data_IF_274367723119
#
_entry.id   IF_274367723119
#
_cell.length_a   1.000
_cell.length_b   1.000
_cell.length_c   1.000
_cell.angle_alpha   90.00
_cell.angle_beta   90.00
_cell.angle_gamma   90.00
#
_symmetry.space_group_name_H-M   'P 1'
#
loop_
_entity.id
_entity.type
_entity.pdbx_description
1 polymer ?
#
# COMPACT_ATOMS: atom_id res chain seq x y z
N UNK A 1 5.30 24.11 -8.06
CA UNK A 1 6.16 23.32 -9.12
C UNK A 1 5.30 22.23 -9.06
N UNK A 2 5.29 21.82 -10.36
CA UNK A 2 4.96 20.53 -10.79
C UNK A 2 5.60 19.49 -11.18
N UNK A 3 5.93 18.42 -10.78
CA UNK A 3 6.84 17.01 -11.01
C UNK A 3 6.33 16.34 -11.76
N UNK A 4 7.21 15.43 -12.64
CA UNK A 4 7.18 14.66 -13.21
C UNK A 4 6.64 13.11 -12.98
N UNK A 5 5.88 12.57 -13.52
CA UNK A 5 5.51 10.90 -12.39
C UNK A 5 6.66 10.16 -12.31
N UNK A 6 8.20 10.41 -13.47
CA UNK A 6 9.32 9.43 -13.62
C UNK A 6 9.76 9.99 -12.32
N UNK A 7 9.87 11.30 -12.19
CA UNK A 7 10.88 12.42 -10.77
C UNK A 7 9.89 12.08 -9.46
N UNK A 8 8.88 11.71 -9.40
CA UNK A 8 7.99 11.46 -8.19
C UNK A 8 8.32 9.69 -7.68
N UNK A 9 8.57 9.07 -8.81
CA UNK A 9 8.78 7.60 -8.76
C UNK A 9 10.26 7.62 -7.88
N UNK A 10 11.40 8.01 -8.69
CA UNK A 10 12.48 7.83 -8.63
C UNK A 10 13.12 8.43 -7.39
N UNK A 11 12.54 10.32 -6.67
CA UNK A 11 11.97 10.25 -5.54
C UNK A 11 11.95 9.32 -4.38
N UNK A 12 10.24 9.09 -4.69
CA UNK A 12 9.84 8.03 -3.67
C UNK A 12 11.50 6.66 -3.29
N UNK A 13 11.61 6.04 -4.35
CA UNK A 13 12.66 4.82 -4.13
C UNK A 13 13.69 5.79 -3.57
N UNK A 14 14.20 6.52 -3.46
CA UNK A 14 15.53 7.43 -2.99
C UNK A 14 15.06 7.61 -1.61
N UNK A 15 14.12 8.07 -1.23
CA UNK A 15 13.60 8.32 0.17
C UNK A 15 12.82 6.80 0.87
N UNK A 16 12.45 5.50 0.20
CA UNK A 16 12.52 4.59 0.83
C UNK A 16 13.77 4.03 0.91
N UNK A 17 14.94 4.08 0.11
CA UNK A 17 16.30 3.50 0.60
C UNK A 17 16.73 4.04 1.54
N UNK A 18 16.82 5.20 1.48
CA UNK A 18 17.16 6.09 2.40
C UNK A 18 16.55 6.39 4.23
N UNK A 19 15.53 5.67 3.90
CA UNK A 19 14.84 5.07 5.23
C UNK A 19 15.06 3.23 5.24
N UNK A 20 16.07 2.96 4.86
CA UNK A 20 16.49 1.24 4.99
C UNK A 20 15.69 0.28 4.73
N UNK A 21 14.79 0.59 3.31
CA UNK A 21 14.48 -0.41 2.63
C UNK A 21 15.71 -1.26 2.25
N UNK A 22 15.18 -2.33 1.70
CA UNK A 22 16.11 -2.92 0.64
C UNK A 22 15.89 -2.20 -0.80
N UNK A 23 16.99 -3.02 -1.36
CA UNK A 23 16.63 -2.62 -2.94
C UNK A 23 15.53 -2.61 -3.70
N UNK A 24 14.95 -3.72 -3.52
CA UNK A 24 12.93 -4.48 -4.15
C UNK A 24 12.10 -3.92 -3.66
N UNK A 25 12.09 -3.57 -2.32
CA UNK A 25 10.73 -3.32 -1.65
C UNK A 25 11.18 -1.62 -2.18
N UNK A 26 12.16 -1.03 -1.86
CA UNK A 26 11.98 0.66 -2.56
C UNK A 26 11.77 1.05 -3.59
N UNK A 27 11.84 -0.16 -4.88
CA UNK A 27 11.66 -0.10 -6.34
C UNK A 27 10.20 -0.17 -6.56
N UNK A 28 9.64 -0.92 -5.72
CA UNK A 28 8.17 -1.11 -5.35
C UNK A 28 7.11 -0.01 -4.62
N UNK A 29 7.88 0.21 -3.43
CA UNK A 29 7.65 1.55 -3.31
C UNK A 29 7.18 3.20 -4.14
N UNK A 30 8.70 3.46 -5.28
CA UNK A 30 8.35 3.91 -6.25
C UNK A 30 7.32 4.14 -7.13
N UNK A 31 7.01 2.41 -7.96
CA UNK A 31 5.98 1.94 -8.24
C UNK A 31 4.82 2.42 -7.53
N UNK A 32 4.53 1.86 -6.75
CA UNK A 32 3.14 2.15 -5.18
C UNK A 32 2.61 3.54 -5.57
N UNK A 33 3.29 4.59 -5.55
CA UNK A 33 3.50 6.11 -5.38
C UNK A 33 3.01 6.81 -6.74
N UNK A 34 3.76 5.95 -8.00
CA UNK A 34 3.86 6.47 -9.23
C UNK A 34 1.98 5.70 -9.33
N UNK A 35 1.82 4.04 -8.81
CA UNK A 35 0.27 4.30 -9.53
C UNK A 35 -0.71 5.02 -8.63
N UNK A 36 -0.44 5.34 -8.02
CA UNK A 36 -1.26 6.08 -6.81
C UNK A 36 -1.77 7.72 -7.69
N UNK A 37 -0.29 7.83 -7.68
CA UNK A 37 -0.02 9.88 -8.00
C UNK A 37 -1.01 10.00 -9.36
N UNK A 38 -0.68 9.13 -10.14
CA UNK A 38 -1.09 9.10 -12.00
C UNK A 38 -2.61 9.00 -11.46
N UNK A 39 -3.56 8.25 -10.52
CA UNK A 39 -5.03 8.41 -10.58
C UNK A 39 -5.52 9.36 -9.36
N UNK A 40 -4.70 10.51 -9.08
CA UNK A 40 -5.08 11.68 -8.01
C UNK A 40 -4.90 10.53 -6.87
N UNK A 41 -4.34 9.79 -6.58
CA UNK A 41 -4.57 9.48 -5.11
C UNK A 41 -3.25 10.09 -4.17
N UNK A 42 -3.50 10.29 -2.93
CA UNK A 42 -2.08 11.08 -2.13
C UNK A 42 -1.00 9.87 -1.97
N UNK A 43 -0.44 9.33 -2.67
CA UNK A 43 0.49 8.22 -2.84
C UNK A 43 1.83 9.15 -2.26
N UNK A 44 1.88 9.69 -2.37
CA UNK A 44 3.53 10.88 -1.88
C UNK A 44 3.07 11.20 -0.35
N UNK A 45 1.95 11.63 -0.17
CA UNK A 45 1.78 11.58 1.32
C UNK A 45 1.38 10.34 2.34
N UNK A 46 1.56 9.39 1.84
CA UNK A 46 1.07 8.17 2.16
C UNK A 46 2.46 7.31 2.25
N UNK A 47 3.49 7.60 1.48
CA UNK A 47 4.76 7.41 1.55
C UNK A 47 5.55 7.85 2.77
N UNK A 48 5.22 9.51 2.57
CA UNK A 48 5.84 10.19 3.65
C UNK A 48 5.89 9.71 4.79
N UNK A 49 4.11 9.60 5.24
CA UNK A 49 3.98 8.98 6.66
C UNK A 49 4.72 7.85 6.95
N UNK A 50 4.56 6.70 6.07
CA UNK A 50 5.11 5.51 5.78
C UNK A 50 6.58 5.81 6.68
N UNK A 51 7.19 6.44 5.66
CA UNK A 51 8.84 6.36 6.42
C UNK A 51 8.90 7.07 7.56
N UNK A 52 8.03 8.13 7.44
CA UNK A 52 8.17 8.84 8.82
C UNK A 52 8.21 7.44 10.62
N UNK A 53 6.96 6.76 10.19
CA UNK A 53 6.57 5.93 11.23
C UNK A 53 8.12 4.71 11.19
N UNK A 54 8.32 4.34 10.20
CA UNK A 54 9.19 3.17 9.85
C UNK A 54 10.48 3.41 10.18
N UNK A 55 10.80 4.56 10.15
CA UNK A 55 12.20 4.64 11.16
C UNK A 55 12.51 3.90 12.73
N UNK A 56 11.22 4.23 13.35
CA UNK A 56 11.18 3.71 14.70
C UNK A 56 10.29 2.72 15.40
N UNK A 57 9.52 1.81 14.47
CA UNK A 57 7.88 1.64 13.94
C UNK A 57 8.86 -0.13 14.23
N UNK A 58 7.63 -1.14 14.75
CA UNK A 58 8.23 -2.67 13.99
C UNK A 58 7.12 -2.76 13.32
N UNK A 59 7.85 -3.70 12.89
CA UNK A 59 7.76 -4.45 11.24
C UNK A 59 7.32 -5.97 11.67
N UNK A 60 6.39 -6.40 11.49
CA UNK A 60 5.76 -7.54 11.48
C UNK A 60 5.91 -7.89 10.29
N UNK A 61 6.45 -9.42 10.16
CA UNK A 61 6.44 -10.19 9.03
C UNK A 61 5.20 -11.26 8.57
N UNK A 62 4.50 -11.54 7.43
CA UNK A 62 3.95 -12.50 7.31
C UNK A 62 3.73 -13.69 7.37
N UNK A 63 3.60 -14.77 8.39
CA UNK A 63 1.92 -15.06 8.70
C UNK A 63 2.06 -14.90 10.45
N UNK A 64 3.17 -13.91 11.05
CA UNK A 64 3.44 -13.89 12.13
C UNK A 64 2.19 -12.44 12.39
N UNK A 65 1.39 -12.86 14.00
CA UNK A 65 0.66 -11.81 14.34
C UNK A 65 1.33 -10.62 14.63
N UNK A 66 0.68 -9.30 14.55
CA UNK A 66 0.99 -8.29 15.03
C UNK A 66 1.54 -8.13 16.50
N UNK A 67 1.19 -8.68 17.17
CA UNK A 67 1.25 -8.35 18.63
C UNK A 67 0.27 -7.10 18.71
N UNK A 68 0.91 -6.56 20.31
CA UNK A 68 0.30 -5.30 20.69
C UNK A 68 0.96 -3.57 19.56
N UNK A 69 2.20 -3.94 19.23
CA UNK A 69 2.90 -2.91 18.71
C UNK A 69 3.15 -3.56 17.17
N UNK A 70 2.65 -4.21 17.32
CA UNK A 70 3.70 -4.32 15.64
C UNK A 70 2.71 -4.40 14.62
N UNK A 71 3.27 -3.51 13.20
CA UNK A 71 2.51 -3.53 12.25
C UNK A 71 2.70 -3.88 11.00
N UNK A 72 2.50 -4.95 10.06
CA UNK A 72 2.66 -4.98 8.25
C UNK A 72 3.34 -4.27 7.67
N UNK A 73 4.30 -4.32 6.74
CA UNK A 73 4.55 -3.23 6.20
C UNK A 73 3.77 -3.54 4.43
N UNK A 74 2.96 -2.11 4.71
CA UNK A 74 2.35 -2.39 3.25
C UNK A 74 2.58 -2.93 2.40
N UNK A 75 3.94 -2.07 1.90
CA UNK A 75 4.64 -2.36 0.21
C UNK A 75 4.95 -3.77 0.28
N UNK A 76 5.60 -4.47 1.01
CA UNK A 76 5.65 -6.17 0.99
C UNK A 76 4.93 -6.82 1.09
N UNK A 77 3.79 -6.52 2.17
CA UNK A 77 2.28 -7.77 1.99
C UNK A 77 1.91 -7.32 0.83
N UNK A 78 2.23 -5.65 0.22
CA UNK A 78 1.45 -5.96 -1.44
C UNK A 78 2.24 -6.74 -2.39
N UNK A 79 3.04 -6.32 -2.25
CA UNK A 79 4.14 -7.11 -3.23
C UNK A 79 3.86 -8.50 -3.05
N UNK A 80 4.36 -9.49 -1.73
CA UNK A 80 3.47 -10.78 -1.69
C UNK A 80 2.29 -11.08 -1.98
N UNK A 81 1.10 -9.88 -2.18
CA UNK A 81 0.11 -10.41 -2.38
C UNK A 81 0.26 -10.22 -4.19
N UNK A 82 0.72 -9.33 -4.48
CA UNK A 82 0.91 -9.05 -6.55
C UNK A 82 1.62 -10.72 -6.26
N UNK A 83 2.42 -11.20 -5.94
CA UNK A 83 3.30 -12.48 -6.50
C UNK A 83 2.40 -13.63 -5.87
N UNK A 84 1.15 -13.61 -5.50
CA UNK A 84 0.09 -14.78 -5.28
C UNK A 84 0.14 -15.95 -4.03
N UNK A 85 1.36 -15.25 -3.06
CA UNK A 85 1.44 -15.69 -1.78
C UNK A 85 0.06 -15.71 -0.88
N UNK A 86 -1.02 -15.12 -0.99
CA UNK A 86 -2.34 -15.28 -0.36
C UNK A 86 -3.63 -16.07 -1.33
N UNK A 87 -3.98 -15.95 -0.74
CA UNK A 87 -5.33 -16.73 -1.54
C UNK A 87 -6.43 -15.75 -2.08
N UNK A 88 -7.76 -16.42 -2.01
CA UNK A 88 -8.71 -15.64 -2.60
C UNK A 88 -9.41 -14.31 -1.47
N UNK A 89 -8.87 -14.73 -0.12
CA UNK A 89 -9.20 -13.74 1.02
C UNK A 89 -7.40 -13.72 1.84
N UNK A 90 -7.39 -12.46 2.24
CA UNK A 90 -6.51 -11.89 2.96
C UNK A 90 -6.91 -10.92 4.08
N UNK A 91 -6.52 -11.27 5.18
CA UNK A 91 -6.51 -10.34 6.11
C UNK A 91 -5.12 -9.92 6.86
N UNK A 92 -5.28 -8.75 7.27
CA UNK A 92 -4.51 -8.28 7.95
C UNK A 92 -4.60 -7.62 9.19
N UNK A 93 -4.29 -7.48 10.27
CA UNK A 93 -4.84 -6.93 11.65
C UNK A 93 -4.85 -5.49 11.91
N UNK A 94 -3.26 -4.98 11.55
CA UNK A 94 -2.72 -4.01 11.43
C UNK A 94 -1.49 -3.75 10.25
N UNK A 95 -2.35 -3.19 9.36
CA UNK A 95 -1.05 -2.57 8.21
C UNK A 95 -0.97 -1.48 8.06
N UNK A 96 -0.04 -0.61 8.57
CA UNK A 96 0.67 0.61 8.39
C UNK A 96 0.33 1.63 6.77
N UNK A 97 -0.77 2.78 6.85
CA UNK A 97 -0.38 3.30 5.48
C UNK A 97 -1.00 2.39 4.47
N UNK A 98 -2.67 1.95 4.61
CA UNK A 98 -2.71 0.83 3.97
C UNK A 98 -3.12 1.04 2.70
N UNK A 99 -3.06 2.44 2.37
CA UNK A 99 -3.13 2.78 0.63
C UNK A 99 -1.74 2.30 -0.27
N UNK A 100 -0.63 2.64 0.11
CA UNK A 100 0.39 1.89 -0.47
C UNK A 100 0.51 0.41 -0.93
N UNK A 101 -0.51 -0.12 -0.73
CA UNK A 101 -1.11 -1.64 -0.84
C UNK A 101 -1.83 -1.94 -2.06
N UNK A 102 -2.63 -0.68 -2.08
CA UNK A 102 -3.66 -0.95 -3.24
C UNK A 102 -3.08 -1.36 -5.00
N UNK A 103 -1.90 -0.46 -5.36
CA UNK A 103 -1.23 -0.78 -6.54
C UNK A 103 -1.18 -2.33 -6.82
N UNK A 104 -0.61 -3.47 -5.55
CA UNK A 104 0.05 -4.49 -6.29
C UNK A 104 -1.70 -5.39 -6.17
N UNK A 105 -2.71 -5.12 -5.45
CA UNK A 105 -3.65 -6.04 -5.39
C UNK A 105 -4.53 -5.59 -6.49
N UNK A 106 -3.99 -4.38 -7.10
CA UNK A 106 -5.02 -3.87 -8.42
C UNK A 106 -4.22 -4.99 -9.81
N UNK A 107 -2.70 -5.38 -9.75
CA UNK A 107 -2.42 -5.95 -10.61
C UNK A 107 -2.92 -7.41 -10.38
N UNK A 108 -3.55 -7.39 -9.52
CA UNK A 108 -4.15 -8.88 -9.53
C UNK A 108 -5.12 -9.02 -9.82
N UNK A 109 -6.49 -7.85 -9.77
CA UNK A 109 -7.44 -7.33 -10.22
C UNK A 109 -7.64 -7.73 -12.04
N UNK A 110 -7.43 -8.73 -12.18
CA UNK A 110 -7.82 -9.37 -13.27
C UNK A 110 -9.09 -9.67 -13.86
N UNK A 111 -9.59 -10.83 -14.07
CA UNK A 111 -10.94 -11.46 -14.06
C UNK A 111 -11.90 -11.34 -13.26
N UNK A 112 -11.20 -11.41 -12.14
CA UNK A 112 -12.05 -11.17 -10.85
C UNK A 112 -12.40 -9.77 -9.97
N UNK A 113 -12.73 -9.45 -9.93
CA UNK A 113 -12.87 -7.92 -8.87
C UNK A 113 -12.07 -8.80 -7.89
N UNK A 114 -11.63 -7.52 -7.40
CA UNK A 114 -10.86 -7.39 -5.72
C UNK A 114 -11.41 -6.43 -5.09
N UNK A 115 -12.43 -6.63 -4.16
CA UNK A 115 -12.26 -5.81 -2.94
C UNK A 115 -11.10 -5.79 -1.63
N UNK A 116 -10.82 -4.38 -1.33
CA UNK A 116 -10.33 -4.16 -0.68
C UNK A 116 -11.03 -3.30 0.41
N UNK A 117 -10.72 -2.97 1.68
CA UNK A 117 -11.56 -2.48 2.68
C UNK A 117 -10.68 -2.53 4.27
N UNK A 118 -10.56 -0.95 4.29
CA UNK A 118 -9.67 -0.79 5.70
C UNK A 118 -10.67 0.36 5.92
N UNK A 119 -10.68 0.65 7.56
CA UNK A 119 -11.89 1.49 8.38
C UNK A 119 -13.38 1.86 7.52
N UNK A 120 -13.33 3.13 7.36
CA UNK A 120 -14.58 3.25 6.69
C UNK A 120 -14.47 3.44 4.77
N UNK A 121 -13.06 3.15 4.23
CA UNK A 121 -13.28 3.19 2.59
C UNK A 121 -12.87 1.37 2.41
N UNK A 122 -13.32 1.59 1.18
CA UNK A 122 -13.14 0.73 0.35
C UNK A 122 -13.11 0.75 -1.09
N UNK A 123 -12.12 -0.38 -1.66
CA UNK A 123 -11.75 0.16 -2.73
C UNK A 123 -12.49 -1.06 -3.78
N UNK A 124 -12.80 -0.88 -4.68
CA UNK A 124 -13.43 -1.83 -5.93
C UNK A 124 -12.27 -1.72 -6.62
N UNK A 125 -11.64 -2.69 -7.03
CA UNK A 125 -10.47 -3.00 -8.59
C UNK A 125 -11.28 -4.22 -9.68
N UNK A 126 -11.02 -3.70 -10.49
CA UNK A 126 -11.15 -4.76 -12.04
C UNK A 126 -10.56 -4.59 -13.13
N UNK A 127 -10.61 -5.16 -13.68
CA UNK A 127 -10.00 -4.75 -14.89
C UNK A 127 -10.18 -3.49 -15.97
N UNK A 128 -11.51 -3.14 -15.53
CA UNK A 128 -12.38 -1.96 -16.29
C UNK A 128 -11.81 -0.52 -15.67
N UNK A 129 -11.20 -0.61 -14.38
CA UNK A 129 -10.85 0.26 -13.45
C UNK A 129 -10.84 0.12 -11.83
N UNK A 130 -10.93 1.25 -11.30
CA UNK A 130 -11.09 1.09 -9.76
C UNK A 130 -12.15 2.67 -9.27
N UNK A 131 -12.69 1.72 -8.40
CA UNK A 131 -13.98 3.15 -7.60
C UNK A 131 -13.22 2.73 -6.27
N UNK A 132 -13.58 3.95 -5.76
CA UNK A 132 -13.35 3.98 -3.83
C UNK A 132 -14.85 4.46 -3.06
N UNK A 133 -15.22 4.29 -1.94
CA UNK A 133 -16.25 5.13 -1.19
C UNK A 133 -15.09 5.64 0.13
N UNK A 134 -15.04 7.13 0.20
CA UNK A 134 -14.54 7.66 0.52
C UNK A 134 -14.68 8.97 1.15
N UNK A 135 -14.67 9.61 2.07
CA UNK A 135 -14.64 11.45 2.04
C UNK A 135 -13.37 11.09 2.06
N UNK A 136 -12.69 12.62 1.25
CA UNK A 136 -11.29 12.87 0.47
C UNK A 136 -9.81 12.50 1.72
N UNK A 137 -10.28 12.64 2.94
CA UNK A 137 -9.12 12.93 4.40
C UNK A 137 -9.17 11.48 4.74
N UNK A 138 -9.95 10.23 4.54
CA UNK A 138 -10.54 8.94 5.00
C UNK A 138 -9.01 8.15 4.39
N UNK A 139 -9.05 8.57 3.31
CA UNK A 139 -7.65 7.54 2.83
C UNK A 139 -6.42 7.42 3.38
N UNK A 140 -5.71 8.54 4.03
CA UNK A 140 -4.43 8.92 4.73
C UNK A 140 -4.72 8.22 6.23
N UNK A 141 -5.35 6.93 6.06
CA UNK A 141 -4.71 6.21 7.36
C UNK A 141 -3.62 5.83 7.88
N UNK A 142 -3.65 5.90 9.21
CA UNK A 142 -2.40 5.64 9.84
C UNK A 142 -1.84 4.12 9.70
N UNK A 143 -2.46 3.74 10.14
CA UNK A 143 -2.83 2.05 10.69
C UNK A 143 -4.17 1.45 10.62
N UNK A 144 -4.43 0.41 10.18
CA UNK A 144 -5.95 0.08 10.04
C UNK A 144 -5.74 -1.96 9.94
N UNK A 145 -6.66 -2.43 10.11
CA UNK A 145 -7.28 -3.68 9.66
C UNK A 145 -7.10 -3.02 8.42
N UNK A 146 -6.93 -4.68 7.87
CA UNK A 146 -7.04 -4.16 6.07
C UNK A 146 -7.60 -6.03 5.60
N UNK A 147 -8.49 -5.61 4.96
CA UNK A 147 -9.36 -7.02 4.36
C UNK A 147 -9.20 -6.98 2.87
N UNK A 148 -9.08 -7.99 2.43
CA UNK A 148 -8.91 -7.87 0.72
C UNK A 148 -9.91 -9.97 0.30
N UNK A 149 -10.58 -9.64 -0.53
CA UNK A 149 -11.46 -10.31 -0.64
C UNK A 149 -11.42 -10.22 -2.88
N UNK A 150 -11.59 -11.31 -3.01
CA UNK A 150 -11.71 -11.44 -4.45
C UNK A 150 -13.26 -11.70 -4.98
#
# INVERSE_FOLDING_TARGET
MSWSLGEIGALSTKAARGCGMDWGLADEAGYAVKWLQRRQLPGIAALCRYLSWRQTGDITVWPDLTGDTGHYCPIATGASFGDGVFGDEAEFSRIRTPLLLIPFVALCAGKTPITISFENVVFNLSRDGFAYSSNDTAMLIAASHCRIST
#
